data_IF_041713176809
#
_entry.id   IF_041713176809
#
_cell.length_a   1.000
_cell.length_b   1.000
_cell.length_c   1.000
_cell.angle_alpha   90.00
_cell.angle_beta   90.00
_cell.angle_gamma   90.00
#
_symmetry.space_group_name_H-M   'P 1'
#
loop_
_entity.id
_entity.type
_entity.pdbx_description
1 polymer ?
#
# COMPACT_ATOMS: atom_id res chain seq x y z
N UNK A 1 -0.75 14.40 34.34
CA UNK A 1 -0.73 14.50 32.94
C UNK A 1 -0.82 13.02 32.62
N UNK A 2 -2.58 13.38 31.96
CA UNK A 2 -3.39 12.47 31.39
C UNK A 2 -2.47 11.77 30.41
N UNK A 3 -2.14 10.58 30.37
CA UNK A 3 -1.35 9.36 29.62
C UNK A 3 -2.47 9.55 28.01
N UNK A 4 -2.23 9.95 26.87
CA UNK A 4 -2.70 10.18 25.99
C UNK A 4 -2.93 8.25 25.86
N UNK A 5 -4.12 8.10 25.43
CA UNK A 5 -4.60 6.54 24.98
C UNK A 5 -3.98 6.29 23.71
N UNK A 6 -3.23 4.90 23.30
CA UNK A 6 -2.49 5.05 22.12
C UNK A 6 -3.81 4.85 20.84
N UNK A 7 -3.84 5.63 19.71
CA UNK A 7 -4.68 5.41 18.85
C UNK A 7 -4.77 4.21 18.36
N UNK A 8 -6.16 3.86 18.16
CA UNK A 8 -6.96 2.11 17.90
C UNK A 8 -6.20 2.21 16.21
N UNK A 9 -6.24 1.05 15.57
CA UNK A 9 -6.22 0.57 14.24
C UNK A 9 -6.55 -0.54 13.80
N UNK A 10 -7.67 -0.73 13.02
CA UNK A 10 -8.30 -1.91 12.13
C UNK A 10 -7.34 -1.92 11.10
N UNK A 11 -6.54 -3.02 11.05
CA UNK A 11 -6.07 -3.72 9.94
C UNK A 11 -7.07 -4.34 8.93
N UNK A 12 -6.88 -3.90 7.78
CA UNK A 12 -7.85 -4.52 7.11
C UNK A 12 -7.24 -4.82 5.77
N UNK A 13 -8.20 -5.95 4.91
CA UNK A 13 -8.15 -5.61 3.78
C UNK A 13 -9.23 -6.24 3.17
N UNK A 14 -9.67 -5.42 1.46
CA UNK A 14 -10.35 -5.58 0.81
C UNK A 14 -10.13 -6.18 0.22
N UNK A 15 -10.76 -7.57 -0.87
CA UNK A 15 -10.31 -7.88 -2.33
C UNK A 15 -12.40 -8.18 -2.59
N UNK A 16 -12.39 -7.88 -4.04
CA UNK A 16 -13.60 -8.84 -4.62
C UNK A 16 -12.89 -9.82 -5.61
N UNK A 17 -11.67 -10.10 -5.80
CA UNK A 17 -11.36 -11.57 -6.04
C UNK A 17 -11.02 -12.37 -4.92
N UNK A 18 -11.71 -13.72 -5.25
CA UNK A 18 -11.39 -14.50 -4.07
C UNK A 18 -9.77 -15.27 -4.07
N UNK A 19 -9.43 -15.12 -5.59
CA UNK A 19 -8.09 -16.04 -5.38
C UNK A 19 -7.09 -15.15 -4.65
N UNK A 20 -7.74 -14.09 -4.10
CA UNK A 20 -6.52 -13.41 -3.54
C UNK A 20 -7.07 -13.03 -1.33
N UNK A 21 -7.76 -13.73 -1.42
CA UNK A 21 -8.48 -13.95 -0.28
C UNK A 21 -7.61 -14.24 0.95
N UNK A 22 -6.95 -15.70 0.67
CA UNK A 22 -6.59 -16.67 1.70
C UNK A 22 -5.24 -15.41 2.16
N UNK A 23 -4.41 -14.58 1.06
CA UNK A 23 -3.32 -14.11 1.42
C UNK A 23 -3.35 -12.76 1.77
N UNK A 24 -4.40 -12.55 1.54
CA UNK A 24 -5.08 -11.25 2.50
C UNK A 24 -4.85 -11.25 3.73
N UNK A 25 -5.80 -12.58 4.31
CA UNK A 25 -5.65 -13.23 5.85
C UNK A 25 -4.44 -13.44 6.48
N UNK A 26 -3.29 -14.02 5.49
CA UNK A 26 -2.03 -13.93 6.01
C UNK A 26 -1.34 -12.40 6.25
N UNK A 27 -1.35 -11.66 5.27
CA UNK A 27 -1.40 -10.77 5.32
C UNK A 27 -1.84 -9.42 6.95
N UNK A 28 -3.05 -9.83 7.00
CA UNK A 28 -3.38 -9.65 8.37
C UNK A 28 -2.92 -9.79 9.34
N UNK A 29 -2.69 -11.31 9.80
CA UNK A 29 -2.48 -12.10 10.79
C UNK A 29 -0.58 -11.75 10.82
N UNK A 30 -0.03 -11.49 9.87
CA UNK A 30 1.29 -11.14 10.02
C UNK A 30 1.28 -9.72 10.72
N UNK A 31 0.64 -9.07 10.31
CA UNK A 31 0.72 -7.91 10.67
C UNK A 31 0.24 -7.58 11.85
N UNK A 32 -1.18 -8.18 12.37
CA UNK A 32 -1.41 -8.17 13.57
C UNK A 32 -0.52 -8.34 14.61
N UNK A 33 -0.24 -9.61 14.66
CA UNK A 33 1.28 -10.29 15.49
C UNK A 33 2.62 -9.24 15.25
N UNK A 34 2.99 -9.18 14.39
CA UNK A 34 3.97 -7.80 13.92
C UNK A 34 3.54 -6.37 14.94
N UNK A 35 2.86 -5.87 15.10
CA UNK A 35 2.19 -4.50 15.39
C UNK A 35 2.14 -4.85 16.95
N UNK A 36 1.71 -5.98 17.04
CA UNK A 36 1.89 -6.07 19.21
C UNK A 36 2.95 -5.95 19.59
N UNK A 37 4.42 -5.89 18.85
CA UNK A 37 5.64 -5.70 19.18
C UNK A 37 5.63 -4.18 20.25
N UNK A 38 5.06 -3.24 19.65
CA UNK A 38 4.81 -2.30 19.83
C UNK A 38 3.36 -1.24 19.91
N UNK A 39 2.23 -2.03 19.68
CA UNK A 39 1.05 -1.65 19.75
C UNK A 39 0.43 -2.73 21.16
N UNK A 40 -0.92 -2.17 21.80
CA UNK A 40 -1.34 -2.25 22.92
C UNK A 40 -2.36 -3.57 21.71
N UNK A 41 -2.48 -4.90 21.98
CA UNK A 41 -3.47 -5.86 21.79
C UNK A 41 -4.80 -5.18 21.17
N UNK A 42 -5.04 -4.83 22.68
CA UNK A 42 -7.02 -3.85 22.61
C UNK A 42 -6.98 -2.82 21.76
N UNK A 43 -5.53 -1.80 21.23
CA UNK A 43 -5.77 -0.89 20.01
C UNK A 43 -5.87 -1.56 19.21
N UNK A 44 -5.93 -2.91 18.85
CA UNK A 44 -5.46 -3.46 17.44
C UNK A 44 -6.74 -4.37 17.40
N UNK A 45 -7.46 -4.49 15.86
CA UNK A 45 -8.85 -5.06 15.46
C UNK A 45 -8.34 -5.24 14.07
N UNK A 46 -9.13 -6.37 13.17
CA UNK A 46 -9.14 -7.23 12.08
C UNK A 46 -10.26 -7.49 11.42
N UNK A 47 -9.85 -6.47 10.05
CA UNK A 47 -11.20 -7.39 9.11
C UNK A 47 -10.91 -7.64 8.11
N UNK A 48 -11.37 -8.88 7.10
CA UNK A 48 -11.09 -9.33 6.11
C UNK A 48 -11.97 -9.36 5.06
N UNK A 49 -12.22 -8.28 4.04
CA UNK A 49 -13.85 -8.43 3.86
C UNK A 49 -12.89 -9.14 1.92
N UNK A 50 -13.73 -10.29 1.30
CA UNK A 50 -13.99 -10.76 0.43
C UNK A 50 -15.41 -11.65 0.19
N UNK A 51 -15.29 -11.86 -1.30
CA UNK A 51 -16.38 -12.71 -1.89
C UNK A 51 -17.00 -13.98 -0.67
N UNK A 52 -16.15 -15.04 -0.21
CA UNK A 52 -16.38 -16.20 0.08
C UNK A 52 -15.49 -16.28 1.45
N UNK A 53 -15.65 -16.61 2.35
CA UNK A 53 -14.65 -17.39 4.20
C UNK A 53 -13.46 -17.52 3.43
N UNK A 54 -12.29 -17.33 3.74
CA UNK A 54 -11.17 -18.42 3.16
C UNK A 54 -10.87 -19.75 4.24
N UNK A 55 -10.41 -20.65 3.30
CA UNK A 55 -10.14 -22.07 4.26
C UNK A 55 -9.57 -21.44 5.90
N UNK A 56 -8.48 -21.39 5.94
CA UNK A 56 -8.15 -20.10 7.10
C UNK A 56 -8.02 -18.90 7.14
N UNK A 57 -8.95 -19.06 8.19
CA UNK A 57 -9.52 -17.63 8.94
C UNK A 57 -9.44 -17.72 10.16
N UNK A 58 -8.46 -17.22 11.40
CA UNK A 58 -8.35 -17.17 12.00
C UNK A 58 -9.80 -16.08 12.85
N UNK A 59 -9.72 -16.92 14.26
CA UNK A 59 -11.33 -15.96 14.88
C UNK A 59 -11.45 -14.63 15.62
N UNK A 60 -10.19 -14.08 15.63
CA UNK A 60 -10.19 -12.76 15.81
C UNK A 60 -10.30 -11.95 14.69
N UNK A 61 -10.59 -12.08 13.21
CA UNK A 61 -10.39 -11.63 12.23
C UNK A 61 -11.59 -11.41 11.24
N UNK A 62 -12.48 -10.57 11.69
CA UNK A 62 -13.91 -10.20 11.19
C UNK A 62 -14.02 -10.53 9.72
N UNK A 63 -14.47 -11.40 9.14
CA UNK A 63 -15.13 -11.52 8.17
C UNK A 63 -16.02 -10.89 7.26
N UNK A 64 -16.38 -9.98 6.83
CA UNK A 64 -17.82 -9.47 6.08
C UNK A 64 -17.52 -10.09 4.75
N UNK A 65 -18.50 -10.27 4.32
CA UNK A 65 -18.33 -10.69 2.64
C UNK A 65 -18.92 -9.74 1.78
N UNK A 66 -18.52 -9.63 1.06
CA UNK A 66 -18.93 -8.84 -0.45
C UNK A 66 -19.17 -9.70 -1.80
N UNK A 67 -19.93 -9.02 -2.94
CA UNK A 67 -20.03 -9.29 -4.28
C UNK A 67 -18.99 -9.60 -4.56
N UNK A 68 -18.41 -10.49 -5.52
CA UNK A 68 -16.92 -10.06 -6.53
C UNK A 68 -16.81 -8.91 -7.13
N UNK A 69 -15.98 -7.76 -7.23
CA UNK A 69 -15.88 -6.76 -7.86
C UNK A 69 -14.28 -6.71 -8.63
N UNK A 70 -14.40 -5.72 -9.70
CA UNK A 70 -12.83 -5.45 -10.55
C UNK A 70 -12.32 -4.73 -9.00
N UNK A 71 -11.15 -4.12 -10.18
CA UNK A 71 -9.86 -3.46 -9.38
C UNK A 71 -10.03 -1.81 -9.77
N UNK A 72 -11.25 -1.66 -10.74
CA UNK A 72 -11.52 0.01 -10.30
C UNK A 72 -12.62 0.15 -9.54
N UNK A 73 -13.70 -1.05 -9.36
CA UNK A 73 -14.64 -1.14 -8.01
C UNK A 73 -13.98 -1.39 -6.81
N UNK A 74 -12.87 -2.06 -6.42
CA UNK A 74 -12.07 -2.07 -5.26
C UNK A 74 -11.41 -0.57 -5.39
N UNK A 75 -11.33 0.39 -5.68
CA UNK A 75 -10.91 1.86 -5.94
C UNK A 75 -11.77 2.35 -5.56
N UNK A 76 -13.40 2.55 -5.95
CA UNK A 76 -13.94 3.12 -5.38
C UNK A 76 -14.36 2.65 -4.14
N UNK A 77 -14.54 1.43 -3.43
CA UNK A 77 -14.99 0.84 -2.51
C UNK A 77 -14.07 1.31 -1.10
N UNK A 78 -12.35 1.42 -1.71
CA UNK A 78 -11.67 2.06 -0.90
C UNK A 78 -11.47 3.58 -0.36
N UNK A 79 -12.26 4.23 -1.57
CA UNK A 79 -12.70 5.72 -1.85
C UNK A 79 -13.79 6.01 -0.72
N UNK A 80 -15.27 5.33 -0.92
CA UNK A 80 -16.49 5.52 -0.41
C UNK A 80 -17.13 4.96 0.60
N UNK A 81 -16.53 3.49 0.45
CA UNK A 81 -16.94 2.57 1.28
C UNK A 81 -16.49 2.77 3.03
N UNK A 82 -15.02 2.29 2.98
CA UNK A 82 -13.71 2.10 3.68
C UNK A 82 -14.53 2.58 5.57
N UNK A 83 -14.68 3.57 5.09
CA UNK A 83 -14.84 4.31 6.35
C UNK A 83 -15.94 4.11 6.76
N UNK A 84 -17.22 3.22 6.60
CA UNK A 84 -18.15 2.55 7.23
C UNK A 84 -18.10 1.53 7.89
N UNK A 85 -16.75 0.99 7.85
CA UNK A 85 -16.30 -0.80 7.98
C UNK A 85 -15.51 0.02 9.33
N UNK A 86 -14.71 0.70 9.49
CA UNK A 86 -13.48 1.44 10.36
C UNK A 86 -14.01 1.94 11.43
N UNK A 87 -14.40 1.31 12.82
CA UNK A 87 -14.45 2.61 14.10
C UNK A 87 -13.37 2.55 14.63
N UNK A 88 -12.11 2.52 14.57
CA UNK A 88 -10.68 2.92 14.94
C UNK A 88 -10.56 4.37 14.22
N UNK A 89 -9.36 5.10 15.62
CA UNK A 89 -8.81 6.11 14.74
C UNK A 89 -8.21 6.13 13.44
N UNK A 90 -7.55 4.81 13.03
CA UNK A 90 -7.20 4.36 11.96
C UNK A 90 -7.60 3.36 11.15
N UNK A 91 -7.65 3.22 9.69
CA UNK A 91 -7.09 1.69 9.06
C UNK A 91 -5.79 1.99 8.77
N UNK A 92 -5.31 0.54 8.94
CA UNK A 92 -3.80 -0.10 8.02
C UNK A 92 -4.39 -1.02 6.97
N UNK A 93 -4.32 -0.41 5.84
CA UNK A 93 -4.98 -1.46 4.78
C UNK A 93 -3.67 -2.11 4.54
N UNK A 94 -3.80 -3.42 4.48
CA UNK A 94 -2.83 -4.64 3.82
C UNK A 94 -4.07 -5.25 2.54
N UNK A 95 -2.50 -6.21 1.75
CA UNK A 95 -2.90 -6.63 0.77
C UNK A 95 -2.32 -7.67 0.69
N UNK A 96 -2.03 -8.98 -0.05
CA UNK A 96 -1.76 -10.48 -0.27
C UNK A 96 -0.12 -10.09 -0.49
N UNK A 97 0.59 -8.88 -1.29
CA UNK A 97 1.62 -8.30 -1.50
C UNK A 97 1.73 -6.94 -0.45
N UNK A 98 1.19 -6.68 0.07
CA UNK A 98 1.30 -5.43 0.87
C UNK A 98 0.93 -5.39 2.60
N UNK A 99 1.97 -5.56 3.64
CA UNK A 99 2.47 -6.12 4.62
C UNK A 99 3.10 -5.65 5.76
N UNK A 100 2.64 -5.76 7.00
CA UNK A 100 4.22 -5.49 7.68
C UNK A 100 5.19 -6.31 7.85
N UNK A 101 6.61 -5.69 7.43
CA UNK A 101 7.65 -6.58 7.77
C UNK A 101 8.31 -6.94 9.12
N UNK A 102 8.72 -6.12 9.96
CA UNK A 102 9.19 -5.80 11.12
C UNK A 102 8.28 -4.84 11.75
N UNK A 103 7.41 -4.84 12.76
CA UNK A 103 6.85 -3.96 13.80
C UNK A 103 7.57 -3.75 15.04
N UNK A 104 8.98 -3.94 14.96
CA UNK A 104 9.67 -3.24 15.58
C UNK A 104 10.06 -1.87 15.45
N UNK A 105 10.05 -1.45 14.27
CA UNK A 105 10.33 -0.49 12.74
C UNK A 105 9.18 0.58 12.71
N UNK A 106 7.52 0.14 14.10
CA UNK A 106 6.26 0.63 14.24
C UNK A 106 6.96 2.48 14.79
N UNK A 107 6.70 3.57 14.34
CA UNK A 107 6.89 4.23 15.04
C UNK A 107 5.44 5.22 15.64
N UNK A 108 5.15 6.09 16.57
CA UNK A 108 4.60 6.89 16.64
C UNK A 108 4.05 7.69 15.97
N UNK A 109 5.13 8.50 15.11
CA UNK A 109 4.63 9.66 14.42
C UNK A 109 4.12 9.32 13.16
N UNK A 110 3.91 8.22 12.82
CA UNK A 110 2.69 7.48 11.74
C UNK A 110 1.33 8.40 12.24
N UNK A 111 1.13 8.07 13.53
CA UNK A 111 -0.32 8.82 13.74
C UNK A 111 -0.26 10.31 13.89
N UNK A 112 0.87 11.20 13.44
CA UNK A 112 0.63 12.55 12.86
C UNK A 112 0.22 12.87 11.45
N UNK A 113 -0.40 11.92 11.15
CA UNK A 113 -0.33 11.85 9.30
C UNK A 113 -2.12 11.10 9.17
N UNK A 114 -2.65 11.64 8.42
CA UNK A 114 -3.66 11.53 7.77
C UNK A 114 -3.38 9.91 6.71
N UNK A 115 -2.70 9.92 6.19
CA UNK A 115 -2.42 9.29 4.96
C UNK A 115 -1.27 9.37 5.22
N UNK A 116 -0.24 7.78 5.29
CA UNK A 116 1.23 7.52 4.93
C UNK A 116 0.92 6.08 3.73
N UNK A 117 1.19 6.32 2.83
CA UNK A 117 1.60 5.14 1.73
C UNK A 117 2.85 4.85 1.45
N UNK A 118 2.99 3.74 0.59
CA UNK A 118 4.37 3.23 0.21
C UNK A 118 5.12 3.97 -0.70
N UNK A 119 6.27 5.01 -0.83
CA UNK A 119 6.68 5.44 -2.04
C UNK A 119 7.24 4.52 -3.10
N UNK A 120 6.32 5.52 -4.39
CA UNK A 120 6.47 5.30 -5.55
C UNK A 120 8.07 5.39 -6.34
N UNK A 121 9.05 4.88 -7.33
CA UNK A 121 9.73 5.49 -7.66
C UNK A 121 9.31 6.67 -9.21
N UNK A 122 8.66 7.49 -8.65
CA UNK A 122 7.86 8.45 -9.57
C UNK A 122 7.11 9.35 -8.97
N UNK A 123 7.50 11.01 -9.34
CA UNK A 123 6.74 12.26 -8.81
C UNK A 123 6.29 12.90 -9.55
N UNK A 124 5.14 13.68 -9.23
CA UNK A 124 4.22 14.68 -9.74
C UNK A 124 4.59 16.25 -9.82
N UNK A 125 4.94 16.76 -10.94
CA UNK A 125 5.19 17.84 -11.20
C UNK A 125 3.61 18.98 -11.36
N UNK A 126 3.42 19.96 -10.68
CA UNK A 126 2.07 20.52 -10.67
C UNK A 126 3.01 22.05 -11.50
N UNK A 127 2.07 22.09 -12.87
CA UNK A 127 2.90 23.46 -13.51
C UNK A 127 1.57 24.50 -13.63
N UNK A 128 2.24 25.22 -13.42
CA UNK A 128 1.72 26.89 -13.80
C UNK A 128 0.01 27.18 -14.25
N UNK A 129 -0.07 25.86 -15.41
CA UNK A 129 -1.06 26.19 -16.49
C UNK A 129 -2.30 25.27 -15.57
N UNK A 130 -2.05 24.50 -14.56
CA UNK A 130 -2.68 23.33 -14.02
C UNK A 130 -2.88 22.21 -14.31
N UNK A 131 -1.86 22.06 -15.43
CA UNK A 131 -1.20 19.96 -15.94
C UNK A 131 -0.78 19.88 -14.90
N UNK A 132 -0.36 18.49 -15.11
CA UNK A 132 0.52 17.53 -14.30
C UNK A 132 1.41 17.08 -15.30
N UNK A 133 2.94 16.87 -14.88
CA UNK A 133 3.73 16.50 -15.49
C UNK A 133 3.88 15.06 -14.50
N UNK A 134 4.79 14.03 -14.98
CA UNK A 134 4.75 12.62 -14.35
C UNK A 134 6.12 12.79 -14.57
N UNK A 135 6.88 12.54 -13.88
CA UNK A 135 8.35 11.89 -13.64
C UNK A 135 8.51 10.43 -13.32
N UNK A 136 9.82 9.69 -13.87
CA UNK A 136 9.25 8.24 -13.45
C UNK A 136 10.69 8.12 -13.52
N UNK A 137 11.54 7.25 -12.62
CA UNK A 137 12.61 6.87 -12.43
C UNK A 137 13.84 7.19 -12.42
N UNK A 138 14.76 7.80 -12.58
CA UNK A 138 16.19 8.20 -12.14
C UNK A 138 15.93 9.99 -12.91
N UNK A 139 14.92 9.89 -14.06
CA UNK A 139 14.36 11.55 -13.63
C UNK A 139 13.81 11.90 -12.43
N UNK A 140 13.68 11.29 -11.67
CA UNK A 140 13.19 11.89 -10.16
C UNK A 140 14.39 12.17 -9.52
N UNK A 141 15.33 11.47 -9.16
CA UNK A 141 16.86 11.33 -8.35
C UNK A 141 17.09 12.86 -7.93
N UNK A 142 17.22 13.69 -8.77
CA UNK A 142 17.66 15.32 -8.20
C UNK A 142 16.41 15.52 -7.01
N UNK A 143 15.25 15.34 -7.64
CA UNK A 143 14.26 16.09 -6.50
C UNK A 143 13.89 14.85 -5.33
N UNK A 144 14.31 13.92 -5.02
CA UNK A 144 14.20 13.10 -4.32
C UNK A 144 14.57 13.79 -2.62
N UNK A 145 16.21 14.41 -2.57
CA UNK A 145 16.70 14.76 -1.80
C UNK A 145 16.14 16.04 -1.13
N UNK A 146 15.47 16.77 -1.80
CA UNK A 146 15.16 18.44 -1.51
C UNK A 146 13.81 18.61 -2.69
N UNK A 147 12.84 17.79 -2.64
CA UNK A 147 11.75 18.40 -3.29
C UNK A 147 10.70 19.44 -3.09
N UNK A 148 10.35 20.41 -4.57
CA UNK A 148 10.26 21.34 -4.80
C UNK A 148 8.93 21.65 -4.26
N UNK A 149 8.21 22.76 -4.11
CA UNK A 149 7.10 22.67 -3.35
C UNK A 149 5.79 22.60 -4.33
N UNK A 150 6.59 22.14 -5.42
CA UNK A 150 5.11 22.09 -6.87
C UNK A 150 5.26 20.82 -7.25
N UNK A 151 5.87 19.71 -6.69
CA UNK A 151 6.58 18.43 -6.83
C UNK A 151 5.65 17.51 -5.66
N UNK A 152 5.19 16.66 -5.62
CA UNK A 152 4.42 15.43 -5.00
C UNK A 152 4.66 14.04 -5.01
N UNK A 153 5.00 13.60 -4.06
CA UNK A 153 5.19 11.82 -4.00
C UNK A 153 3.78 11.66 -3.90
N UNK A 154 3.52 10.89 -4.93
CA UNK A 154 2.25 9.94 -4.54
C UNK A 154 2.67 8.67 -4.00
N UNK A 155 1.83 8.41 -3.02
CA UNK A 155 2.29 7.11 -1.72
C UNK A 155 1.36 5.92 -2.35
N UNK A 156 1.85 4.80 -2.85
CA UNK A 156 0.87 3.45 -3.26
C UNK A 156 -0.20 3.10 -2.10
N UNK A 157 -1.17 3.20 -1.72
CA UNK A 157 -2.75 2.62 -1.42
C UNK A 157 -2.80 1.14 -0.89
N UNK A 158 -1.74 0.21 -1.64
CA UNK A 158 -1.64 -1.19 -1.06
C UNK A 158 -1.46 -1.49 0.12
N UNK A 159 -0.48 -0.97 0.82
CA UNK A 159 -0.15 -0.92 2.07
C UNK A 159 0.12 0.93 2.74
N UNK A 160 -1.46 0.79 3.73
CA UNK A 160 -1.08 2.50 3.97
C UNK A 160 -1.62 2.59 5.09
N UNK A 161 -1.34 3.66 5.49
CA UNK A 161 -1.77 4.12 7.08
C UNK A 161 -2.97 5.08 7.04
N UNK A 162 -4.26 5.26 7.24
CA UNK A 162 -5.38 6.23 7.03
C UNK A 162 -5.98 6.57 8.03
N UNK A 163 -6.26 7.72 8.38
CA UNK A 163 -6.99 8.52 9.56
C UNK A 163 -8.83 8.18 8.93
N UNK A 164 -9.16 7.35 10.58
CA UNK A 164 -10.62 8.07 10.25
C UNK A 164 -11.53 9.27 9.93
N UNK A 165 -10.67 10.38 10.00
CA UNK A 165 -10.94 11.56 9.40
C UNK A 165 -10.82 11.50 7.49
N UNK A 166 -10.19 10.90 7.11
CA UNK A 166 -9.77 10.81 5.58
C UNK A 166 -10.51 10.03 5.23
N UNK A 167 -10.80 9.07 6.22
CA UNK A 167 -11.58 8.02 5.09
C UNK A 167 -12.90 8.36 4.99
N UNK A 168 -13.80 9.06 5.59
CA UNK A 168 -15.36 9.76 5.35
C UNK A 168 -14.76 11.26 5.00
N UNK A 169 -13.78 11.44 4.45
CA UNK A 169 -13.72 12.93 4.05
C UNK A 169 -14.08 13.14 2.58
N UNK A 170 -13.82 12.05 1.73
CA UNK A 170 -14.79 12.00 0.05
C UNK A 170 -16.42 12.74 -0.30
N UNK A 171 -16.76 11.78 1.01
CA UNK A 171 -18.21 11.50 1.28
C UNK A 171 -18.79 13.22 1.78
N UNK A 172 -17.87 13.27 2.54
CA UNK A 172 -18.28 14.63 3.25
C UNK A 172 -18.10 16.07 2.35
N UNK A 173 -17.03 15.73 1.47
CA UNK A 173 -16.95 16.74 0.34
C UNK A 173 -17.95 16.31 -0.57
N UNK A 174 -18.87 15.46 -1.02
CA UNK A 174 -19.32 15.72 -1.98
C UNK A 174 -18.51 15.53 -3.72
N UNK A 175 -17.03 15.28 -3.46
CA UNK A 175 -16.27 14.18 -4.30
C UNK A 175 -17.15 13.63 -5.50
N UNK A 176 -16.97 13.90 -6.56
CA UNK A 176 -17.58 13.15 -7.58
C UNK A 176 -16.18 12.78 -8.68
N UNK A 177 -15.61 11.38 -8.15
CA UNK A 177 -15.14 11.16 -8.97
C UNK A 177 -14.93 10.69 -10.50
N UNK A 178 -14.18 11.58 -10.97
CA UNK A 178 -14.42 11.40 -12.91
C UNK A 178 -13.48 10.51 -13.16
N UNK A 179 -13.53 9.06 -13.81
CA UNK A 179 -13.09 8.17 -14.11
C UNK A 179 -12.89 8.53 -15.77
N UNK A 180 -11.52 8.72 -16.62
CA UNK A 180 -11.59 8.97 -17.93
C UNK A 180 -12.51 7.57 -18.62
N UNK A 181 -12.48 7.94 -19.84
CA UNK A 181 -13.05 7.15 -20.66
C UNK A 181 -11.97 6.12 -21.15
N UNK A 182 -11.91 5.08 -21.27
CA UNK A 182 -11.04 3.73 -21.57
C UNK A 182 -10.82 4.22 -23.46
N UNK A 183 -9.87 3.80 -24.08
CA UNK A 183 -9.59 4.21 -25.18
C UNK A 183 -10.15 3.46 -25.93
N UNK A 184 -9.96 1.71 -25.67
CA UNK A 184 -9.88 0.49 -26.87
C UNK A 184 -9.31 -0.18 -25.90
N UNK A 185 -9.60 -1.75 -26.04
CA UNK A 185 -9.27 -2.59 -25.43
C UNK A 185 -7.23 -2.44 -25.46
N UNK A 186 -6.68 -3.02 -24.98
CA UNK A 186 -5.25 -2.93 -24.58
C UNK A 186 -4.94 -4.11 -25.14
N UNK A 187 -5.24 -5.46 -24.53
CA UNK A 187 -4.30 -7.08 -24.72
C UNK A 187 -5.57 -8.20 -25.44
N UNK A 188 -4.93 -9.53 -25.43
CA UNK A 188 -5.68 -10.36 -25.89
C UNK A 188 -5.25 -11.20 -24.57
N UNK A 189 -6.35 -11.74 -23.38
CA UNK A 189 -7.87 -11.55 -23.31
C UNK A 189 -8.23 -10.03 -23.18
N UNK A 190 -9.36 -9.61 -23.90
CA UNK A 190 -9.54 -8.17 -23.61
C UNK A 190 -9.71 -7.36 -22.61
N UNK A 191 -8.56 -6.57 -22.41
CA UNK A 191 -8.52 -5.63 -21.39
C UNK A 191 -8.89 -4.10 -21.84
N UNK A 192 -9.55 -3.12 -20.57
CA UNK A 192 -9.64 -1.82 -20.74
C UNK A 192 -7.98 -1.72 -21.06
N UNK A 193 -8.49 -0.05 -21.89
CA UNK A 193 -6.81 0.72 -21.75
C UNK A 193 -7.14 1.49 -21.24
N UNK A 194 -6.37 2.52 -19.92
CA UNK A 194 -6.98 3.81 -19.16
C UNK A 194 -5.69 4.49 -19.88
N UNK A 195 -5.61 5.20 -20.15
CA UNK A 195 -4.24 6.00 -21.07
C UNK A 195 -3.54 6.28 -19.36
N UNK A 196 -4.62 6.81 -18.45
CA UNK A 196 -3.92 7.04 -17.09
C UNK A 196 -4.12 6.43 -15.80
N UNK A 197 -3.85 5.97 -15.19
CA UNK A 197 -3.96 5.46 -13.48
C UNK A 197 -4.22 6.63 -12.83
N UNK A 198 -5.18 7.50 -13.41
CA UNK A 198 -6.25 8.33 -12.27
C UNK A 198 -7.17 7.71 -11.48
N UNK A 199 -7.40 6.39 -11.98
CA UNK A 199 -8.59 5.55 -11.58
C UNK A 199 -8.32 4.75 -10.27
N UNK A 200 -6.92 4.64 -9.99
CA UNK A 200 -6.52 4.47 -8.67
C UNK A 200 -6.76 5.46 -7.56
N UNK A 201 -6.63 5.06 -6.13
CA UNK A 201 -7.81 5.77 -5.17
C UNK A 201 -6.49 6.34 -4.52
N UNK A 202 -5.27 5.95 -4.41
CA UNK A 202 -3.92 6.58 -3.81
C UNK A 202 -3.86 7.52 -4.81
N UNK A 203 -3.52 7.80 -6.36
CA UNK A 203 -3.30 8.60 -6.75
C UNK A 203 -4.94 9.95 -7.10
N UNK A 204 -5.70 9.41 -6.64
CA UNK A 204 -7.09 10.39 -6.53
C UNK A 204 -6.44 11.31 -5.56
N UNK A 205 -6.44 10.29 -4.16
CA UNK A 205 -6.14 11.21 -2.96
C UNK A 205 -4.87 11.91 -2.79
N UNK A 206 -3.66 11.27 -3.36
CA UNK A 206 -2.80 11.97 -2.97
C UNK A 206 -2.07 13.20 -4.27
N UNK A 207 -3.42 12.92 -5.34
CA UNK A 207 -2.85 14.18 -6.48
C UNK A 207 -4.38 14.83 -6.80
N UNK A 208 -5.10 14.45 -7.31
CA UNK A 208 -6.55 14.97 -7.77
C UNK A 208 -7.34 15.94 -6.80
N UNK A 209 -7.01 15.19 -5.65
CA UNK A 209 -8.33 16.61 -4.65
C UNK A 209 -6.97 16.53 -3.56
N UNK A 210 -5.90 16.43 -3.84
CA UNK A 210 -5.07 16.96 -2.35
C UNK A 210 -5.30 17.90 -1.85
N UNK A 211 -5.17 19.20 -2.80
CA UNK A 211 -5.40 20.57 -2.71
C UNK A 211 -7.11 20.58 -1.58
N UNK A 212 -8.48 19.98 -1.98
CA UNK A 212 -8.78 20.07 -1.23
C UNK A 212 -9.01 19.12 0.06
N UNK A 213 -8.41 18.40 0.27
CA UNK A 213 -7.91 17.87 1.60
C UNK A 213 -6.91 18.61 2.54
N UNK A 214 -6.26 19.12 2.14
CA UNK A 214 -4.91 19.99 3.00
C UNK A 214 -6.18 21.14 3.16
N UNK A 215 -6.65 21.82 2.67
CA UNK A 215 -7.76 22.44 3.13
C UNK A 215 -8.50 22.07 3.98
N UNK A 216 -9.19 20.96 4.09
CA UNK A 216 -9.55 20.50 5.18
C UNK A 216 -9.38 19.67 6.83
N UNK A 217 -7.44 20.63 6.77
CA UNK A 217 -6.24 19.73 7.46
C UNK A 217 -6.14 18.77 7.52
N UNK A 218 -6.04 17.71 6.21
CA UNK A 218 -5.57 16.54 6.02
C UNK A 218 -4.04 16.47 6.18
N UNK A 219 -3.14 15.77 6.72
CA UNK A 219 -1.99 15.42 6.81
C UNK A 219 -1.58 14.95 5.87
N UNK A 220 -0.64 14.78 5.20
CA UNK A 220 0.17 13.55 4.15
C UNK A 220 1.24 13.36 5.04
N UNK A 221 1.63 12.24 5.02
CA UNK A 221 3.41 11.88 5.09
C UNK A 221 4.10 12.66 4.36
N UNK A 222 5.44 13.31 5.01
CA UNK A 222 6.41 13.22 3.81
C UNK A 222 6.92 11.94 3.24
N UNK A 223 7.75 12.32 2.34
CA UNK A 223 8.45 11.37 1.54
C UNK A 223 9.34 10.96 2.34
N UNK A 224 10.29 11.04 3.44
CA UNK A 224 10.98 10.41 4.18
C UNK A 224 10.24 9.69 5.15
N UNK A 225 9.00 10.25 6.14
CA UNK A 225 8.32 9.50 6.68
C UNK A 225 8.14 8.23 6.35
N UNK A 226 7.40 8.00 4.89
CA UNK A 226 6.99 7.47 4.39
C UNK A 226 7.84 6.25 3.77
N UNK A 227 8.88 6.79 3.71
CA UNK A 227 10.04 5.42 3.32
C UNK A 227 10.17 4.45 4.63
N UNK A 228 10.33 5.52 5.55
CA UNK A 228 10.10 4.46 7.07
C UNK A 228 8.77 3.72 7.29
N UNK A 229 8.03 3.94 7.37
CA UNK A 229 6.66 3.10 7.10
C UNK A 229 6.87 1.89 6.32
N UNK A 230 7.17 2.31 4.50
CA UNK A 230 7.02 1.27 3.62
C UNK A 230 7.94 1.44 2.68
N UNK A 231 7.96 0.13 2.00
CA UNK A 231 8.95 0.04 0.57
C UNK A 231 8.60 -0.74 -0.35
N UNK A 232 8.15 -0.02 -1.27
CA UNK A 232 7.82 -0.39 -2.65
C UNK A 232 9.25 -0.21 -3.39
N UNK A 233 9.63 0.92 -3.41
CA UNK A 233 10.92 0.59 -4.59
C UNK A 233 12.25 0.66 -3.77
N UNK A 234 13.06 0.30 -3.67
CA UNK A 234 14.33 0.21 -3.16
C UNK A 234 14.93 1.47 -3.47
N UNK A 235 15.01 1.94 -4.75
CA UNK A 235 15.91 2.85 -5.38
C UNK A 235 15.44 4.03 -4.20
N UNK A 236 14.38 4.40 -3.94
CA UNK A 236 14.00 5.58 -3.06
C UNK A 236 14.67 5.81 -1.81
N UNK A 237 14.57 4.51 -0.93
CA UNK A 237 15.32 4.05 -0.22
C UNK A 237 16.77 4.04 -0.05
N UNK A 238 17.24 3.77 -0.85
CA UNK A 238 18.91 3.90 -1.60
C UNK A 238 19.53 5.38 -1.40
N UNK A 239 18.56 6.25 -2.45
CA UNK A 239 19.13 7.65 -2.69
C UNK A 239 18.61 8.39 -1.67
N UNK A 240 17.48 8.27 -0.56
CA UNK A 240 16.93 9.00 0.50
C UNK A 240 18.16 8.21 1.99
N UNK A 241 18.94 7.31 1.74
CA UNK A 241 19.87 6.86 2.81
C UNK A 241 19.23 6.07 4.08
N UNK A 242 18.13 5.53 3.81
CA UNK A 242 17.39 4.81 4.62
C UNK A 242 17.19 3.34 4.65
N UNK A 243 18.12 2.99 5.65
CA UNK A 243 18.21 1.96 5.46
C UNK A 243 17.31 0.53 5.96
N UNK A 244 17.06 -0.03 4.71
CA UNK A 244 15.56 -0.92 4.34
C UNK A 244 15.28 -1.70 6.07
N UNK A 245 16.37 -2.08 6.94
CA UNK A 245 16.32 -2.61 8.10
C UNK A 245 15.40 -1.70 9.13
N UNK A 246 15.10 -0.61 9.06
CA UNK A 246 14.18 0.28 9.55
C UNK A 246 13.09 0.85 9.24
N UNK A 247 12.73 0.02 8.46
CA UNK A 247 11.44 -0.45 7.43
C UNK A 247 10.11 -0.90 8.06
N UNK A 248 8.81 -0.47 8.24
CA UNK A 248 8.09 -1.32 8.99
C UNK A 248 7.18 -2.34 7.95
N UNK A 249 7.12 -1.71 6.84
CA UNK A 249 6.19 -2.93 5.96
C UNK A 249 6.54 -2.53 4.51
N UNK A 250 6.13 -3.51 3.51
CA UNK A 250 6.52 -3.72 2.14
C UNK A 250 5.00 -3.38 1.02
N UNK A 251 5.11 -2.91 -0.07
CA UNK A 251 4.35 -3.64 -0.91
C UNK A 251 5.00 -3.89 -1.87
N UNK A 252 4.76 -5.21 -2.76
CA UNK A 252 5.47 -6.01 -3.39
C UNK A 252 4.98 -5.82 -5.38
N UNK A 253 4.41 -4.85 -5.31
CA UNK A 253 3.25 -4.78 -6.56
C UNK A 253 3.05 -5.79 -7.38
N UNK A 254 2.99 -6.95 -6.86
CA UNK A 254 2.54 -8.12 -7.27
C UNK A 254 3.17 -8.91 -7.73
N UNK A 255 4.63 -9.13 -7.25
CA UNK A 255 5.36 -9.19 -7.79
C UNK A 255 5.94 -11.08 -6.80
N UNK A 256 5.25 -10.86 -5.65
CA UNK A 256 5.69 -11.46 -4.06
C UNK A 256 4.50 -11.39 -3.68
N UNK A 257 3.59 -12.69 -3.50
CA UNK A 257 2.69 -12.53 -2.49
C UNK A 257 2.59 -13.54 -1.07
N UNK A 258 2.16 -13.42 -0.25
CA UNK A 258 1.83 -14.45 0.65
C UNK A 258 1.05 -15.70 0.93
N UNK A 259 1.76 -16.60 0.92
CA UNK A 259 0.89 -17.91 0.72
C UNK A 259 1.35 -18.42 2.23
N UNK A 260 1.78 -18.07 2.99
CA UNK A 260 1.73 -17.99 4.82
C UNK A 260 2.28 -16.67 5.77
N UNK A 261 2.14 -16.68 7.01
CA UNK A 261 2.83 -15.60 7.67
C UNK A 261 4.17 -14.71 7.18
N UNK A 262 4.99 -16.49 7.05
CA UNK A 262 6.11 -16.33 6.75
C UNK A 262 6.52 -16.73 5.35
N UNK A 263 5.88 -16.81 4.50
CA UNK A 263 6.08 -17.44 2.75
C UNK A 263 5.59 -16.90 2.19
N UNK A 264 6.60 -16.08 1.51
CA UNK A 264 6.04 -15.62 0.11
C UNK A 264 6.46 -16.56 -1.21
N UNK A 265 5.62 -15.79 -2.33
CA UNK A 265 5.83 -16.69 -3.46
C UNK A 265 6.33 -15.60 -4.50
N UNK A 266 6.92 -16.24 -5.16
CA UNK A 266 7.06 -14.95 -6.77
C UNK A 266 6.63 -15.27 -7.75
N UNK A 267 5.07 -14.42 -7.64
CA UNK A 267 4.41 -14.82 -8.95
C UNK A 267 4.54 -13.92 -10.26
N UNK A 268 5.56 -13.17 -10.19
CA UNK A 268 5.93 -12.28 -11.48
C UNK A 268 7.17 -12.57 -11.42
N UNK A 269 8.16 -12.37 -12.59
CA UNK A 269 9.72 -12.94 -12.59
C UNK A 269 10.17 -11.51 -11.87
N UNK A 270 11.26 -11.21 -11.18
CA UNK A 270 11.93 -9.93 -10.63
C UNK A 270 13.28 -10.23 -11.23
N UNK A 271 13.94 -9.44 -11.74
CA UNK A 271 15.51 -9.07 -11.93
C UNK A 271 16.34 -9.39 -10.78
N UNK A 272 17.01 -11.29 -11.53
CA UNK A 272 17.95 -11.55 -10.01
C UNK A 272 19.06 -11.94 -10.77
N UNK A 273 20.07 -11.94 -9.89
CA UNK A 273 21.39 -12.65 -10.70
C UNK A 273 21.53 -14.03 -10.54
N UNK A 274 22.23 -14.61 -11.49
CA UNK A 274 22.68 -15.96 -10.92
C UNK A 274 21.58 -17.19 -10.54
N UNK A 275 20.25 -16.74 -11.02
CA UNK A 275 19.15 -17.27 -10.58
C UNK A 275 18.81 -17.13 -8.92
N UNK A 276 19.52 -16.37 -8.50
CA UNK A 276 19.72 -16.06 -7.05
C UNK A 276 18.86 -15.15 -6.22
N UNK A 277 17.26 -15.08 -5.56
CA UNK A 277 16.91 -14.14 -5.32
C UNK A 277 17.15 -13.30 -4.25
N UNK A 278 18.12 -13.32 -3.77
CA UNK A 278 18.93 -12.59 -2.19
C UNK A 278 19.62 -11.91 -3.07
N UNK A 279 20.18 -11.65 -4.42
CA UNK A 279 20.70 -10.61 -5.57
C UNK A 279 19.60 -9.31 -5.71
N UNK A 280 18.28 -9.48 -5.88
CA UNK A 280 17.48 -8.43 -5.89
C UNK A 280 17.35 -7.80 -4.42
N UNK A 281 17.28 -6.41 -4.50
CA UNK A 281 17.41 -5.69 -2.89
C UNK A 281 16.31 -5.95 -2.49
N UNK A 282 14.71 -5.91 -2.82
CA UNK A 282 13.63 -6.58 -2.24
C UNK A 282 13.93 -7.58 -1.58
N UNK A 283 13.45 -8.70 -2.45
CA UNK A 283 14.08 -10.29 -1.97
C UNK A 283 15.02 -10.22 -0.98
N UNK A 284 16.54 -9.43 -1.00
CA UNK A 284 17.44 -9.41 0.09
C UNK A 284 17.12 -9.33 1.43
N UNK A 285 15.98 -7.70 1.40
CA UNK A 285 15.71 -7.35 2.58
C UNK A 285 14.84 -8.57 3.50
N UNK A 286 13.60 -8.75 2.52
CA UNK A 286 12.75 -9.72 2.91
C UNK A 286 12.97 -10.99 3.85
N UNK A 287 14.24 -11.68 3.42
CA UNK A 287 15.23 -12.77 3.39
C UNK A 287 15.60 -12.62 4.76
N UNK A 288 16.19 -11.07 4.67
CA UNK A 288 17.23 -10.73 5.90
C UNK A 288 15.99 -10.39 7.28
N UNK A 289 14.99 -10.55 7.01
CA UNK A 289 13.36 -10.02 7.81
C UNK A 289 12.80 -11.39 8.54
N UNK A 290 13.39 -12.59 8.15
CA UNK A 290 12.78 -13.75 8.60
C UNK A 290 10.97 -14.21 7.98
N UNK A 291 11.49 -13.86 6.38
CA UNK A 291 10.92 -14.08 5.46
C UNK A 291 11.54 -14.97 4.37
N UNK A 292 10.76 -16.60 3.91
CA UNK A 292 10.92 -17.06 3.33
C UNK A 292 10.41 -17.46 1.77
N UNK A 293 11.09 -17.15 0.67
CA UNK A 293 10.67 -16.84 -0.99
C UNK A 293 10.79 -18.08 -1.43
N UNK A 294 9.26 -18.58 -1.94
CA UNK A 294 9.53 -19.26 -3.20
C UNK A 294 9.61 -18.93 -4.65
N UNK A 295 10.27 -19.30 -5.40
CA UNK A 295 10.71 -18.74 -6.77
C UNK A 295 10.54 -20.22 -7.53
N UNK A 296 9.20 -20.01 -8.40
CA UNK A 296 8.69 -20.87 -9.05
C UNK A 296 10.06 -21.47 -10.46
N UNK A 297 10.42 -22.30 -10.45
CA UNK A 297 11.23 -23.12 -11.27
C UNK A 297 11.60 -22.39 -12.58
N UNK A 298 10.73 -21.96 -13.44
CA UNK A 298 10.44 -20.63 -14.52
C UNK A 298 11.07 -20.08 -14.09
N UNK A 299 10.70 -19.20 -13.14
CA UNK A 299 11.69 -18.09 -13.11
C UNK A 299 13.10 -18.00 -12.51
N UNK A 300 13.75 -19.23 -12.77
CA UNK A 300 15.00 -19.49 -12.06
C UNK A 300 15.71 -20.11 -13.91
N UNK A 301 14.85 -20.03 -14.84
CA UNK A 301 15.68 -20.11 -16.25
C UNK A 301 16.57 -18.78 -16.85
N UNK A 302 17.48 -19.19 -17.23
CA UNK A 302 17.65 -17.67 -17.93
C UNK A 302 17.40 -17.81 -18.91
N UNK A 303 16.64 -16.33 -19.54
CA UNK A 303 16.24 -15.69 -20.36
C UNK A 303 17.57 -16.08 -21.84
N UNK A 304 17.79 -17.72 -22.38
CA UNK A 304 18.64 -17.48 -22.94
C UNK A 304 18.23 -17.07 -24.64
#
# INVERSE_FOLDING_TARGET
MSQKSTPSITIISVTGHQGYAQGSVYAIERSYTELQKKLPKDSLSCILVSPDKPEHLPEHIMHLVCKPFSYLEYNLFILYALDQLVETDFALIVQNDGFVVDGDNWRDEFFEYDYIGAPVYGLYEMLDDGKVKNHQGDACDEYLHDMPSNFIDVQNGGFSLRSKKLLGMPRKLGIKWQVNIPKFFSAQPLSLDFESVSHNEDIYLCLMIRKQLLAQGIRFAPLKTACYFACESTIVHQILDIPRKQVLGCHAFGHLVLTDTKTLRMVKKMRMSQSNPATNALCNWLLGADLSINVPKAFLQSDD
#
